data_IF_972175461731
#
_entry.id   IF_972175461731
#
_cell.length_a   1.000
_cell.length_b   1.000
_cell.length_c   1.000
_cell.angle_alpha   90.00
_cell.angle_beta   90.00
_cell.angle_gamma   90.00
#
_symmetry.space_group_name_H-M   'P 1'
#
loop_
_entity.id
_entity.type
_entity.pdbx_description
1 polymer ?
#
# COMPACT_ATOMS: atom_id res chain seq x y z
N UNK A 1 19.97 4.02 -2.40
CA UNK A 1 19.02 4.94 -2.47
C UNK A 1 19.32 6.20 -1.30
N UNK A 2 19.53 7.28 -1.52
CA UNK A 2 19.38 8.78 -0.47
C UNK A 2 18.59 8.92 -0.95
N UNK A 3 17.08 8.56 -0.64
CA UNK A 3 16.06 9.18 -0.62
C UNK A 3 15.64 9.83 0.87
N UNK A 4 15.03 11.12 0.77
CA UNK A 4 14.37 11.28 1.46
C UNK A 4 13.52 10.60 2.71
N UNK A 5 13.40 10.62 4.18
CA UNK A 5 12.78 9.38 4.90
C UNK A 5 11.50 9.27 5.03
N UNK A 6 11.29 7.88 4.75
CA UNK A 6 9.70 7.77 4.89
C UNK A 6 8.76 7.98 5.45
N UNK A 7 7.59 8.98 5.06
CA UNK A 7 6.86 9.54 6.19
C UNK A 7 5.85 8.75 5.86
N UNK A 8 4.92 8.47 7.43
CA UNK A 8 3.73 7.32 7.30
C UNK A 8 2.51 8.58 8.00
N UNK A 9 1.85 9.05 7.54
CA UNK A 9 0.37 9.36 8.43
C UNK A 9 -1.14 8.35 8.23
N UNK A 10 -0.99 7.77 9.53
CA UNK A 10 -2.63 7.32 9.34
C UNK A 10 -3.10 8.14 10.05
N UNK A 11 -4.42 8.61 9.87
CA UNK A 11 -5.57 9.51 10.57
C UNK A 11 -6.80 7.89 11.20
N UNK A 12 -6.86 8.23 12.03
CA UNK A 12 -7.89 7.23 12.91
C UNK A 12 -9.40 8.07 12.49
N UNK A 13 -10.28 7.42 13.71
CA UNK A 13 -11.35 7.47 13.84
C UNK A 13 -11.87 9.46 14.25
N UNK A 14 -11.05 10.26 15.04
CA UNK A 14 -10.79 11.18 15.21
C UNK A 14 -9.93 12.03 15.32
N UNK A 15 -10.11 13.41 15.36
CA UNK A 15 -8.52 14.58 15.61
C UNK A 15 -8.02 14.25 16.38
N UNK A 16 -7.86 13.32 17.62
CA UNK A 16 -7.27 13.12 18.78
C UNK A 16 -6.52 11.81 18.25
N UNK A 17 -6.95 10.97 17.46
CA UNK A 17 -6.46 9.15 17.15
C UNK A 17 -5.59 9.64 15.90
N UNK A 18 -4.38 8.82 15.87
CA UNK A 18 -3.38 9.39 15.27
C UNK A 18 -1.86 8.40 14.79
N UNK A 19 -1.48 8.31 13.99
CA UNK A 19 0.25 8.08 13.88
C UNK A 19 0.52 8.39 12.72
N UNK A 20 1.80 9.53 13.54
CA UNK A 20 2.96 9.91 12.46
C UNK A 20 4.14 9.59 12.21
N UNK A 21 4.90 8.72 11.93
CA UNK A 21 5.93 8.55 11.41
C UNK A 21 6.88 9.02 10.28
N UNK A 22 8.43 9.38 10.83
CA UNK A 22 9.13 9.71 9.84
C UNK A 22 10.63 9.66 10.35
N UNK A 23 11.17 9.32 9.00
CA UNK A 23 12.30 7.94 9.21
C UNK A 23 12.32 6.90 10.18
N UNK A 24 13.19 6.73 11.24
CA UNK A 24 12.83 5.97 12.42
C UNK A 24 11.80 6.04 13.28
N UNK A 25 11.66 7.22 13.89
CA UNK A 25 10.88 7.83 14.74
C UNK A 25 9.82 8.24 14.59
N UNK A 26 8.52 7.76 15.48
CA UNK A 26 6.55 8.07 14.91
C UNK A 26 6.93 8.20 16.90
N UNK A 27 5.13 8.71 16.31
CA UNK A 27 4.28 8.78 17.80
C UNK A 27 3.31 8.43 17.09
N UNK A 28 2.24 8.02 18.62
CA UNK A 28 0.92 7.20 18.22
C UNK A 28 -0.03 7.88 19.31
N UNK A 29 -1.08 8.65 18.95
CA UNK A 29 -1.91 8.67 20.15
C UNK A 29 -3.56 8.06 19.91
N UNK A 30 -4.22 7.70 20.80
CA UNK A 30 -5.48 7.21 20.74
C UNK A 30 -6.40 6.85 19.82
N UNK A 31 -5.19 5.90 18.95
CA UNK A 31 -5.30 4.68 18.30
C UNK A 31 -5.88 3.40 18.89
N UNK A 32 -6.32 2.66 17.97
CA UNK A 32 -6.93 1.11 19.40
C UNK A 32 -5.46 0.64 19.57
N UNK A 33 -6.08 -0.22 20.94
CA UNK A 33 -5.02 -1.17 21.52
C UNK A 33 -4.04 -1.92 20.90
N UNK A 34 -4.72 -2.66 19.79
CA UNK A 34 -4.05 -3.57 18.33
C UNK A 34 -3.19 -2.89 17.57
N UNK A 35 -3.59 -1.55 17.34
CA UNK A 35 -2.38 -0.99 16.62
C UNK A 35 -1.64 -0.11 16.87
N UNK A 36 -1.85 0.51 18.40
CA UNK A 36 -0.48 0.86 19.47
C UNK A 36 0.27 0.08 19.31
N UNK A 37 -0.33 -1.29 19.85
CA UNK A 37 1.13 -1.97 19.89
C UNK A 37 1.62 -2.52 19.16
N UNK A 38 1.29 -3.09 17.66
CA UNK A 38 1.81 -3.06 16.52
C UNK A 38 3.24 -1.96 16.28
N UNK A 39 2.50 -0.75 15.98
CA UNK A 39 3.15 0.61 16.10
C UNK A 39 4.56 0.87 16.88
N UNK A 40 4.07 0.19 18.59
CA UNK A 40 5.22 0.32 19.03
C UNK A 40 6.18 -0.87 19.25
N UNK A 41 5.89 -2.25 18.74
CA UNK A 41 7.02 -3.57 18.71
C UNK A 41 7.15 -4.04 16.91
N UNK A 42 6.36 -3.38 16.03
CA UNK A 42 6.68 -3.95 14.86
C UNK A 42 6.55 -2.90 13.73
N UNK A 43 5.94 -2.03 13.71
CA UNK A 43 5.85 -1.21 12.45
C UNK A 43 7.01 -0.55 12.39
N UNK A 44 7.66 -0.58 11.01
CA UNK A 44 9.36 -0.35 10.66
C UNK A 44 8.71 0.97 9.68
N UNK A 45 9.18 2.20 9.56
CA UNK A 45 8.62 3.16 9.00
C UNK A 45 9.36 3.02 7.31
N UNK A 46 10.40 2.94 7.51
CA UNK A 46 11.06 3.00 6.21
C UNK A 46 10.92 1.88 5.62
N UNK A 47 10.30 0.92 6.09
CA UNK A 47 10.16 -0.87 5.52
C UNK A 47 8.84 -0.62 5.27
N UNK A 48 7.86 0.07 5.36
CA UNK A 48 6.09 -0.18 5.43
C UNK A 48 6.07 0.86 3.74
N UNK A 49 5.31 -0.11 2.57
CA UNK A 49 4.40 0.75 1.84
C UNK A 49 3.00 1.35 1.91
N UNK A 50 2.58 1.13 2.89
CA UNK A 50 1.28 1.76 3.12
C UNK A 50 0.55 0.94 4.46
N UNK A 51 -0.29 2.33 5.19
CA UNK A 51 -0.89 1.47 6.77
C UNK A 51 -2.48 1.69 5.92
N UNK A 52 -3.40 0.91 5.73
CA UNK A 52 -4.98 1.80 5.70
C UNK A 52 -5.62 1.20 7.10
N UNK A 53 -6.29 2.05 7.38
CA UNK A 53 -7.57 1.92 8.61
C UNK A 53 -8.91 2.33 8.05
N UNK A 54 -9.49 1.53 8.98
CA UNK A 54 -11.56 1.31 8.76
C UNK A 54 -11.59 2.82 9.65
N UNK A 55 -12.88 3.16 9.51
CA UNK A 55 -13.64 4.47 9.69
C UNK A 55 -13.41 4.40 11.47
N UNK A 56 -13.83 3.38 12.08
CA UNK A 56 -13.82 3.21 13.88
C UNK A 56 -12.29 2.86 14.11
N UNK A 57 -11.16 2.64 13.09
CA UNK A 57 -10.02 2.58 13.95
C UNK A 57 -9.75 1.44 14.40
N UNK A 58 -10.31 0.23 14.14
CA UNK A 58 -10.30 -0.67 14.92
C UNK A 58 -9.97 -2.04 14.23
N UNK A 59 -10.41 -1.89 12.57
CA UNK A 59 -10.20 -2.57 11.37
C UNK A 59 -8.64 -1.99 10.89
N UNK A 60 -7.16 -2.57 10.43
CA UNK A 60 -6.27 -2.29 10.06
C UNK A 60 -5.31 -2.57 9.23
N UNK A 61 -4.67 -2.49 8.29
CA UNK A 61 -4.18 -3.55 7.13
C UNK A 61 -2.57 -2.79 7.24
N UNK A 62 -1.66 -3.17 7.82
CA UNK A 62 0.06 -2.66 7.22
C UNK A 62 0.46 -3.99 5.96
N UNK A 63 1.29 -3.02 5.30
CA UNK A 63 2.51 -4.09 4.75
C UNK A 63 3.76 -3.79 4.63
N UNK A 64 4.58 -4.65 4.73
CA UNK A 64 6.05 -4.12 4.88
C UNK A 64 6.55 -4.67 3.99
N UNK A 65 7.63 -3.64 3.05
CA UNK A 65 7.96 -4.57 1.83
C UNK A 65 9.34 -4.86 1.89
N UNK A 66 9.78 -4.73 3.14
CA UNK A 66 11.44 -5.61 3.08
C UNK A 66 10.86 -7.31 3.29
N UNK A 67 9.74 -7.66 4.51
CA UNK A 67 9.40 -8.88 4.42
C UNK A 67 8.39 -9.56 3.27
N UNK A 68 7.27 -8.52 2.83
CA UNK A 68 6.11 -8.55 2.06
C UNK A 68 5.36 -9.11 2.65
N UNK A 69 4.94 -8.91 4.13
CA UNK A 69 4.28 -9.54 4.70
C UNK A 69 3.09 -8.52 5.14
N UNK A 70 2.11 -8.67 5.52
CA UNK A 70 0.90 -7.86 6.06
C UNK A 70 0.68 -7.99 7.65
N UNK A 71 0.69 -7.15 8.22
CA UNK A 71 0.32 -6.91 10.03
C UNK A 71 -0.93 -6.37 9.90
N UNK A 72 -2.10 -7.10 10.71
CA UNK A 72 -3.16 -6.56 10.63
C UNK A 72 -3.81 -6.83 12.11
N UNK A 73 -5.16 -6.36 12.80
CA UNK A 73 -5.79 -7.40 13.58
C UNK A 73 -6.52 -7.94 13.53
N UNK A 74 -5.95 -9.09 14.81
CA UNK A 74 -6.64 -10.42 14.80
C UNK A 74 -8.08 -10.62 14.54
N UNK A 75 -8.90 -10.08 14.14
CA UNK A 75 -10.28 -9.88 14.05
C UNK A 75 -10.77 -9.62 12.85
N UNK A 76 -9.68 -9.11 11.78
CA UNK A 76 -9.85 -8.92 9.94
C UNK A 76 -10.67 -9.82 9.52
N UNK A 77 -12.04 -8.95 8.60
CA UNK A 77 -12.60 -10.31 8.28
C UNK A 77 -12.19 -11.34 7.40
N UNK A 78 -12.53 -12.65 7.63
CA UNK A 78 -11.83 -13.86 7.11
C UNK A 78 -11.71 -13.61 5.31
N UNK A 79 -12.53 -12.84 4.46
CA UNK A 79 -12.36 -12.89 2.83
C UNK A 79 -11.04 -12.06 2.91
N UNK A 80 -10.88 -10.83 3.78
CA UNK A 80 -9.72 -10.14 3.81
C UNK A 80 -8.34 -11.09 3.78
N UNK A 81 -8.43 -12.03 4.98
CA UNK A 81 -7.37 -12.88 5.15
C UNK A 81 -6.89 -13.89 4.26
N UNK A 82 -8.12 -14.42 3.35
CA UNK A 82 -8.01 -15.27 2.93
C UNK A 82 -7.14 -14.70 1.27
N UNK A 83 -7.57 -13.61 1.02
CA UNK A 83 -6.82 -12.39 -0.16
C UNK A 83 -5.66 -12.05 0.44
N UNK A 84 -5.38 -11.97 1.88
CA UNK A 84 -4.01 -11.54 1.92
C UNK A 84 -3.15 -13.07 2.06
N UNK A 85 -3.75 -13.83 2.05
CA UNK A 85 -2.47 -15.48 2.25
C UNK A 85 -2.22 -16.13 1.01
N UNK A 86 -3.54 -15.34 -0.12
CA UNK A 86 -3.79 -15.84 -1.69
C UNK A 86 -4.22 -17.83 -1.25
N UNK A 87 -5.47 -17.76 0.04
CA UNK A 87 -5.45 -19.43 -0.40
C UNK A 87 -7.09 -19.14 -0.28
N UNK A 88 -7.74 -20.62 -0.32
CA UNK A 88 -9.53 -20.99 -0.59
C UNK A 88 -9.88 -20.05 -1.83
N UNK A 89 -8.95 -20.46 -2.72
CA UNK A 89 -9.08 -20.05 -4.40
C UNK A 89 -9.10 -18.21 -4.31
N UNK A 90 -8.41 -17.57 -3.54
CA UNK A 90 -8.34 -16.67 -3.77
C UNK A 90 -7.21 -15.68 -4.54
N UNK A 91 -6.94 -15.09 -4.69
CA UNK A 91 -5.55 -14.08 -5.54
C UNK A 91 -5.18 -13.64 -4.32
N UNK A 92 -3.54 -13.78 -4.17
CA UNK A 92 -2.22 -12.72 -2.90
C UNK A 92 -2.64 -11.27 -3.21
N UNK A 93 -2.80 -10.74 -2.36
CA UNK A 93 -3.14 -9.20 -2.35
C UNK A 93 -1.89 -8.35 -1.83
N UNK A 94 -2.00 -7.28 -2.71
CA UNK A 94 -0.79 -6.26 -2.64
C UNK A 94 -0.90 -5.38 -2.35
N UNK A 95 -2.19 -5.19 -2.22
CA UNK A 95 -2.62 -3.44 -1.71
C UNK A 95 -3.88 -4.05 -0.64
N UNK A 96 -4.45 -3.37 0.28
CA UNK A 96 -5.96 -2.82 0.87
C UNK A 96 -6.47 -2.19 1.67
N UNK A 97 -7.48 -1.65 1.29
CA UNK A 97 -7.95 -0.57 1.73
C UNK A 97 -9.68 -0.60 2.36
N UNK A 98 -10.06 0.45 2.84
CA UNK A 98 -10.99 0.64 3.69
C UNK A 98 -11.97 1.90 3.11
N UNK A 99 -13.06 1.75 3.06
CA UNK A 99 -14.32 2.85 2.66
C UNK A 99 -14.65 3.87 3.91
N UNK A 100 -15.36 4.94 3.69
CA UNK A 100 -16.11 5.28 4.86
C UNK A 100 -17.38 4.45 4.90
N UNK A 101 -17.42 3.86 6.40
CA UNK A 101 -18.32 2.82 6.16
C UNK A 101 -18.32 2.57 7.40
N UNK A 102 -19.81 2.08 8.20
CA UNK A 102 -20.10 1.85 9.41
C UNK A 102 -19.98 0.27 9.21
N UNK A 103 -20.03 0.16 8.45
CA UNK A 103 -19.70 -1.91 8.19
C UNK A 103 -18.11 -2.19 7.93
N UNK A 104 -17.81 -3.60 9.16
CA UNK A 104 -16.49 -3.15 8.79
C UNK A 104 -16.15 -4.34 7.93
N UNK A 105 -17.39 -5.50 7.59
CA UNK A 105 -17.46 -5.87 6.26
C UNK A 105 -17.12 -5.39 5.06
N UNK A 106 -16.81 -4.35 4.81
CA UNK A 106 -16.48 -3.51 3.69
C UNK A 106 -14.97 -3.30 3.74
N UNK A 107 -14.16 -3.49 2.45
CA UNK A 107 -13.12 -3.03 2.04
C UNK A 107 -12.60 -3.06 0.21
N UNK A 108 -11.71 -2.97 -0.03
CA UNK A 108 -11.28 -3.27 -1.39
C UNK A 108 -9.57 -3.82 -1.42
N UNK A 109 -9.58 -5.24 -2.02
CA UNK A 109 -8.32 -5.45 -2.33
C UNK A 109 -7.42 -5.71 -3.62
N UNK A 110 -6.38 -5.22 -3.96
CA UNK A 110 -5.87 -5.03 -5.43
C UNK A 110 -4.71 -6.40 -5.17
N UNK A 111 -4.92 -6.99 -5.94
CA UNK A 111 -3.82 -8.69 -6.64
C UNK A 111 -2.66 -8.01 -6.75
N UNK A 112 -1.58 -8.85 -6.51
CA UNK A 112 0.26 -8.65 -7.02
C UNK A 112 -0.16 -8.87 -8.46
N UNK A 113 -0.70 -9.49 -9.06
CA UNK A 113 -1.38 -9.72 -10.52
C UNK A 113 -1.82 -8.43 -11.34
N UNK A 114 -1.89 -8.03 -12.51
CA UNK A 114 -2.46 -7.01 -13.11
C UNK A 114 -3.89 -7.66 -13.48
N UNK A 115 -5.15 -6.73 -13.13
CA UNK A 115 -6.11 -6.69 -13.44
C UNK A 115 -7.02 -7.53 -12.38
N UNK A 116 -6.23 -8.09 -11.21
CA UNK A 116 -6.44 -8.70 -10.30
C UNK A 116 -7.11 -8.05 -8.80
N UNK A 117 -8.39 -7.78 -8.93
CA UNK A 117 -9.07 -6.95 -7.75
C UNK A 117 -10.35 -7.57 -6.93
N UNK A 118 -10.53 -7.30 -5.82
CA UNK A 118 -11.86 -7.73 -5.83
C UNK A 118 -12.50 -6.32 -3.97
N UNK A 119 -13.19 -6.21 -4.39
CA UNK A 119 -14.53 -5.45 -3.02
C UNK A 119 -15.52 -5.68 -3.22
N UNK A 120 -15.70 -5.60 -1.74
CA UNK A 120 -17.11 -5.32 -0.64
C UNK A 120 -17.54 -3.99 -0.48
N UNK A 121 -17.94 -3.02 -1.29
CA UNK A 121 -18.43 -1.87 -0.88
C UNK A 121 -19.80 -1.14 -0.63
N UNK A 122 -20.18 0.02 -0.41
CA UNK A 122 -20.98 0.44 -0.03
C UNK A 122 -21.71 0.29 -1.59
N UNK A 123 -22.94 0.73 -2.09
CA UNK A 123 -23.69 0.66 -3.31
C UNK A 123 -22.87 1.75 -4.39
N UNK A 124 -22.64 2.80 -3.78
CA UNK A 124 -21.97 4.19 -4.00
C UNK A 124 -20.82 3.54 -4.79
N UNK A 125 -19.88 3.70 -4.05
CA UNK A 125 -18.53 3.43 -4.63
C UNK A 125 -18.72 1.82 -5.70
N UNK A 126 -19.72 0.97 -5.52
CA UNK A 126 -19.96 0.13 -6.98
C UNK A 126 -20.56 0.90 -8.09
N UNK A 127 -21.21 1.66 -7.92
CA UNK A 127 -21.62 2.25 -9.33
C UNK A 127 -21.00 3.08 -9.73
N UNK A 128 -20.10 4.00 -9.05
CA UNK A 128 -19.01 4.72 -9.36
C UNK A 128 -17.88 4.04 -9.95
N UNK A 129 -17.09 3.30 -9.73
CA UNK A 129 -16.68 2.16 -10.38
C UNK A 129 -16.84 2.05 -11.30
N UNK A 130 -18.29 1.22 -11.10
CA UNK A 130 -18.74 0.66 -12.38
C UNK A 130 -18.75 2.07 -14.02
N UNK A 131 -18.89 2.63 -13.53
CA UNK A 131 -18.64 4.16 -14.71
C UNK A 131 -17.31 4.54 -15.10
N UNK A 132 -16.81 4.10 -13.84
CA UNK A 132 -14.93 4.85 -14.77
C UNK A 132 -14.39 3.38 -14.95
N UNK A 133 -14.96 2.84 -14.47
CA UNK A 133 -14.77 1.18 -15.71
C UNK A 133 -14.78 1.44 -16.81
N UNK A 134 -16.26 1.92 -17.14
CA UNK A 134 -16.26 2.23 -18.71
C UNK A 134 -15.55 3.46 -19.33
N UNK A 135 -14.73 4.66 -18.71
CA UNK A 135 -14.38 5.67 -18.83
C UNK A 135 -13.11 5.51 -19.30
N UNK A 136 -12.46 4.89 -18.23
CA UNK A 136 -10.87 4.81 -18.24
C UNK A 136 -10.47 3.95 -19.00
N UNK A 137 -9.44 3.63 -20.03
CA UNK A 137 -9.10 2.75 -20.77
C UNK A 137 -8.21 1.99 -19.97
N UNK A 138 -8.31 0.73 -19.66
CA UNK A 138 -7.68 -0.47 -19.01
C UNK A 138 -7.54 -0.28 -17.86
N UNK A 139 -8.91 0.61 -17.22
CA UNK A 139 -9.04 0.40 -15.85
C UNK A 139 -8.82 -1.23 -14.79
N UNK A 140 -8.98 -1.97 -15.14
CA UNK A 140 -8.87 -2.99 -14.25
C UNK A 140 -7.14 -3.42 -13.93
N UNK A 141 -6.58 -3.42 -15.20
CA UNK A 141 -5.16 -3.56 -15.63
C UNK A 141 -4.33 -2.64 -14.96
N UNK A 142 -4.55 -1.16 -14.89
CA UNK A 142 -3.74 -0.10 -14.69
C UNK A 142 -4.26 -0.03 -13.41
N UNK A 143 -5.83 -0.28 -12.21
CA UNK A 143 -5.43 0.26 -11.16
C UNK A 143 -4.78 -0.48 -9.86
N UNK A 144 -4.09 0.25 -9.39
CA UNK A 144 -3.05 -0.13 -8.36
C UNK A 144 -3.46 -0.12 -6.96
N UNK A 145 -4.42 0.78 -6.54
CA UNK A 145 -4.92 0.76 -5.52
C UNK A 145 -6.17 1.71 -5.76
N UNK A 146 -6.98 1.79 -4.53
CA UNK A 146 -7.96 2.73 -4.22
C UNK A 146 -8.05 3.32 -2.63
N UNK A 147 -8.33 4.76 -2.40
CA UNK A 147 -8.04 5.40 -0.82
C UNK A 147 -9.35 6.22 -1.51
N UNK A 148 -9.70 5.81 -0.07
CA UNK A 148 -11.08 6.12 0.50
C UNK A 148 -10.98 7.44 1.60
N UNK A 149 -11.81 8.55 1.40
CA UNK A 149 -12.04 9.74 2.00
C UNK A 149 -13.48 9.36 3.01
N UNK A 150 -13.59 10.88 3.29
CA UNK A 150 -14.87 10.84 3.69
C UNK A 150 -16.01 11.47 2.89
N UNK A 151 -17.17 10.53 3.32
CA UNK A 151 -18.30 10.64 2.46
C UNK A 151 -17.99 9.98 1.01
N UNK A 152 -18.52 9.97 0.39
CA UNK A 152 -18.20 9.08 -1.27
C UNK A 152 -17.20 9.66 -1.79
N UNK A 153 -15.72 10.16 -1.29
CA UNK A 153 -14.72 10.56 -1.79
C UNK A 153 -13.73 9.11 -2.12
N UNK A 154 -13.47 9.43 -3.01
CA UNK A 154 -12.20 8.61 -3.75
C UNK A 154 -11.38 8.70 -4.66
N UNK A 155 -10.53 8.13 -4.12
CA UNK A 155 -9.45 8.20 -5.52
C UNK A 155 -8.89 7.08 -6.20
N UNK A 156 -8.76 6.86 -6.99
CA UNK A 156 -7.92 5.36 -7.61
C UNK A 156 -7.04 5.94 -8.20
N UNK A 157 -6.05 4.70 -7.89
CA UNK A 157 -4.65 4.82 -7.98
C UNK A 157 -4.22 4.30 -9.33
N UNK A 158 -3.36 4.89 -10.42
CA UNK A 158 -2.97 3.84 -11.57
C UNK A 158 -1.40 4.63 -12.03
N UNK A 159 -1.02 3.48 -12.67
CA UNK A 159 0.50 2.87 -12.77
C UNK A 159 0.89 4.50 -13.54
N UNK A 160 -0.03 4.97 -14.03
CA UNK A 160 0.38 6.42 -15.00
C UNK A 160 -0.46 7.35 -14.57
N UNK A 161 -1.27 7.65 -13.40
CA UNK A 161 -1.53 8.65 -12.97
C UNK A 161 -2.71 8.27 -11.91
N UNK A 162 -3.84 9.17 -11.64
CA UNK A 162 -4.91 8.89 -10.85
C UNK A 162 -6.40 9.70 -11.35
N UNK A 163 -7.29 9.09 -10.60
CA UNK A 163 -8.40 9.34 -10.56
C UNK A 163 -9.52 9.66 -9.43
N UNK A 164 -10.41 11.09 -9.25
CA UNK A 164 -10.52 11.19 -8.11
C UNK A 164 -11.74 11.37 -8.55
N UNK A 165 -12.65 10.98 -7.80
CA UNK A 165 -14.31 11.00 -7.21
C UNK A 165 -14.30 11.82 -6.20
N UNK A 166 -15.13 12.54 -5.67
CA UNK A 166 -14.86 14.07 -5.06
C UNK A 166 -16.56 14.22 -4.48
N UNK A 167 -16.94 13.88 -2.68
CA UNK A 167 -18.07 14.21 -2.45
C UNK A 167 -19.00 15.69 -2.62
N UNK A 168 -19.38 15.76 -3.57
CA UNK A 168 -20.27 17.43 -3.43
C UNK A 168 -20.68 17.91 -2.82
N UNK A 169 -21.00 16.54 -1.81
CA UNK A 169 -21.47 17.08 -0.16
C UNK A 169 -20.36 17.78 0.91
N UNK A 170 -19.50 17.64 0.91
CA UNK A 170 -18.27 17.47 1.61
C UNK A 170 -16.97 18.54 0.93
N UNK A 171 -17.14 18.69 -0.47
CA UNK A 171 -16.25 19.08 -0.99
C UNK A 171 -16.80 20.07 -2.25
N UNK A 172 -17.81 21.09 -1.42
CA UNK A 172 -18.60 22.21 -2.24
C UNK A 172 -17.89 23.14 -3.42
N UNK A 173 -16.41 23.58 -3.15
CA UNK A 173 -16.08 24.40 -3.89
C UNK A 173 -14.55 24.06 -4.12
N UNK A 174 -14.30 25.01 -5.37
CA UNK A 174 -13.06 24.47 -6.05
C UNK A 174 -11.71 25.35 -4.93
N UNK A 175 -11.91 25.97 -3.70
CA UNK A 175 -11.04 26.30 -2.93
C UNK A 175 -11.02 25.13 -1.96
N UNK A 176 -11.61 24.05 -2.07
CA UNK A 176 -11.12 23.13 -0.78
C UNK A 176 -10.12 22.39 -1.19
N UNK A 177 -9.18 21.95 0.05
CA UNK A 177 -7.60 22.12 0.21
C UNK A 177 -7.43 20.64 -0.73
N UNK A 178 -8.33 19.60 -0.66
CA UNK A 178 -7.77 18.35 -1.54
C UNK A 178 -7.94 18.59 -2.79
N UNK A 179 -9.13 19.39 -3.38
CA UNK A 179 -9.37 19.48 -4.79
C UNK A 179 -8.19 20.64 -5.16
N UNK A 180 -7.86 21.32 -4.70
CA UNK A 180 -6.45 22.33 -4.96
C UNK A 180 -5.90 21.48 -5.35
N UNK A 181 -4.93 20.49 -4.46
CA UNK A 181 -3.94 19.47 -4.23
C UNK A 181 -3.77 18.85 -5.68
N UNK A 182 -5.60 18.07 -5.79
CA UNK A 182 -5.51 16.97 -6.98
C UNK A 182 -5.57 17.58 -8.35
N UNK A 183 -5.96 19.01 -8.39
CA UNK A 183 -5.54 19.74 -9.31
C UNK A 183 -4.76 20.48 -9.95
N UNK A 184 -3.83 20.80 -8.90
CA UNK A 184 -2.19 21.02 -9.02
C UNK A 184 -1.40 19.75 -9.77
N UNK A 185 -2.10 18.53 -9.35
CA UNK A 185 -0.94 17.27 -10.36
C UNK A 185 -1.70 16.67 -11.49
N UNK A 186 -2.72 17.13 -11.49
CA UNK A 186 -3.90 16.28 -12.52
C UNK A 186 -3.10 17.20 -13.95
N UNK A 187 -3.10 15.86 -14.80
CA UNK A 187 -2.43 15.89 -16.28
C UNK A 187 -0.72 16.36 -15.94
N UNK A 188 0.01 16.57 -14.84
CA UNK A 188 1.46 16.54 -14.65
C UNK A 188 2.27 15.40 -15.10
N UNK A 189 1.67 14.21 -15.02
CA UNK A 189 2.46 13.09 -15.27
C UNK A 189 2.80 12.59 -13.92
N UNK A 190 2.15 12.85 -12.86
CA UNK A 190 2.75 12.28 -11.24
C UNK A 190 1.51 11.40 -11.21
N UNK A 191 1.61 10.14 -10.45
CA UNK A 191 0.75 9.58 -9.58
C UNK A 191 0.91 9.48 -8.27
N UNK A 192 -0.16 9.10 -7.47
CA UNK A 192 -0.55 8.89 -5.76
C UNK A 192 -0.28 7.91 -5.71
N UNK A 193 0.91 7.50 -4.42
CA UNK A 193 1.06 6.66 -4.09
C UNK A 193 0.51 5.58 -2.94
N UNK A 194 0.77 4.33 -2.60
CA UNK A 194 0.11 3.57 -1.62
C UNK A 194 0.22 4.10 -0.47
N UNK A 195 1.17 5.14 -0.08
CA UNK A 195 1.54 5.16 0.75
C UNK A 195 0.85 6.48 1.60
N UNK A 196 -0.43 6.85 0.62
CA UNK A 196 -0.96 7.98 0.51
C UNK A 196 -2.04 7.82 1.72
N UNK A 197 -2.95 8.81 2.33
CA UNK A 197 -4.10 8.90 3.16
C UNK A 197 -5.42 10.07 2.83
N UNK A 198 -6.38 9.62 3.24
CA UNK A 198 -7.02 10.44 2.96
C UNK A 198 -7.88 10.06 4.51
N UNK A 199 -8.34 11.22 5.18
CA UNK A 199 -9.28 11.37 6.41
C UNK A 199 -10.77 10.82 6.32
N UNK A 200 -11.14 9.92 7.00
CA UNK A 200 -12.90 9.64 7.22
C UNK A 200 -13.33 10.61 7.78
N UNK A 201 -13.14 11.18 8.68
CA UNK A 201 -13.93 11.71 9.51
C UNK A 201 -14.24 13.69 9.09
N UNK A 202 -12.91 14.65 8.06
CA UNK A 202 -13.21 15.40 7.95
C UNK A 202 -12.23 15.59 6.40
N UNK A 203 -12.95 16.16 5.05
CA UNK A 203 -12.40 15.99 4.08
C UNK A 203 -11.69 17.04 3.79
N UNK A 204 -11.28 17.68 4.37
CA UNK A 204 -10.35 18.88 4.38
C UNK A 204 -8.82 18.07 4.88
N UNK A 205 -8.81 16.75 5.41
CA UNK A 205 -7.91 16.78 6.15
C UNK A 205 -7.19 15.71 5.24
N UNK A 206 -5.71 15.08 4.81
CA UNK A 206 -5.02 14.47 3.81
C UNK A 206 -3.82 14.48 3.97
N UNK A 207 -2.98 13.22 3.91
CA UNK A 207 -1.47 13.37 3.24
C UNK A 207 -1.59 12.46 2.00
N UNK A 208 -0.90 13.26 0.49
CA UNK A 208 -0.83 12.71 -0.26
C UNK A 208 0.71 12.45 -0.79
N UNK A 209 1.44 11.47 -1.17
CA UNK A 209 2.58 11.32 -1.96
C UNK A 209 2.53 11.18 -3.05
N UNK A 210 3.47 12.21 -4.02
CA UNK A 210 2.84 12.33 -5.76
C UNK A 210 3.91 11.93 -6.14
N UNK A 211 4.26 11.24 -6.60
CA UNK A 211 5.90 10.61 -7.73
C UNK A 211 5.53 10.31 -9.15
N UNK A 212 6.06 10.70 -9.84
CA UNK A 212 6.50 10.91 -11.19
C UNK A 212 7.06 8.68 -11.84
N UNK A 213 6.40 8.47 -12.40
CA UNK A 213 6.89 6.97 -13.04
C UNK A 213 8.92 7.04 -12.93
N UNK A 214 9.54 6.47 -12.59
CA UNK A 214 10.74 6.24 -12.76
C UNK A 214 11.53 7.07 -11.73
N UNK A 215 11.07 8.22 -11.16
CA UNK A 215 11.70 8.87 -10.25
C UNK A 215 11.84 7.96 -9.01
N UNK A 216 12.93 8.80 -7.82
CA UNK A 216 12.72 7.81 -6.77
C UNK A 216 12.60 9.01 -5.67
N UNK A 217 12.16 10.17 -6.01
CA UNK A 217 11.55 10.99 -4.73
C UNK A 217 10.26 11.48 -4.98
N UNK A 218 9.79 11.83 -3.87
CA UNK A 218 8.23 12.01 -3.62
C UNK A 218 8.18 13.24 -3.35
N UNK A 219 6.49 13.92 -3.88
CA UNK A 219 6.88 15.05 -3.35
C UNK A 219 5.17 15.08 -2.58
N UNK A 220 5.46 15.64 -1.13
CA UNK A 220 4.82 15.56 -0.52
C UNK A 220 3.62 16.34 -0.18
N UNK A 221 2.30 15.93 -0.03
CA UNK A 221 1.22 17.12 0.15
C UNK A 221 0.59 17.39 1.13
N UNK A 222 -0.07 17.65 1.69
CA UNK A 222 -0.68 17.71 2.97
C UNK A 222 -1.50 18.35 3.45
N UNK A 223 -2.84 18.69 4.41
CA UNK A 223 -3.43 19.35 5.21
C UNK A 223 -3.87 18.58 6.22
N UNK A 224 -3.10 18.89 7.21
CA UNK A 224 -2.99 17.89 8.29
C UNK A 224 -4.04 18.50 9.91
N UNK A 225 -4.63 18.27 10.76
CA UNK A 225 -4.99 18.73 11.89
C UNK A 225 -3.56 19.55 12.35
N UNK A 226 -3.57 20.28 13.26
CA UNK A 226 -2.81 20.92 13.82
C UNK A 226 -1.63 20.00 14.53
N UNK A 227 -2.23 19.54 15.64
CA UNK A 227 -1.65 18.64 16.62
C UNK A 227 -0.98 17.64 15.42
N UNK A 228 -1.38 16.98 14.57
CA UNK A 228 -0.61 15.78 13.48
C UNK A 228 0.33 16.67 12.70
N UNK A 229 0.56 17.81 12.55
CA UNK A 229 1.14 18.86 11.63
C UNK A 229 2.30 19.12 12.68
N UNK A 230 2.02 19.82 13.57
CA UNK A 230 3.28 19.85 14.80
C UNK A 230 4.06 18.63 14.89
N UNK A 231 3.58 17.45 15.24
CA UNK A 231 4.20 15.88 15.51
C UNK A 231 5.04 15.75 14.32
N UNK A 232 4.25 15.72 12.93
CA UNK A 232 5.33 15.74 11.67
C UNK A 232 6.33 16.85 11.41
N UNK A 233 6.03 17.73 12.21
CA UNK A 233 7.59 18.66 11.66
C UNK A 233 8.86 18.81 13.05
N UNK A 234 8.19 18.10 14.60
CA UNK A 234 8.95 17.75 15.18
C UNK A 234 9.95 16.34 14.62
N UNK A 235 9.02 15.40 14.32
CA UNK A 235 9.69 14.62 13.65
C UNK A 235 10.44 14.41 12.51
N UNK A 236 10.50 15.36 11.62
CA UNK A 236 11.36 15.69 10.77
C UNK A 236 12.54 16.61 11.24
N UNK A 237 11.91 17.61 11.76
CA UNK A 237 13.27 18.44 12.56
C UNK A 237 14.51 17.08 13.41
N UNK A 238 13.90 16.18 13.78
CA UNK A 238 14.72 14.64 14.66
C UNK A 238 15.65 14.09 13.70
N UNK A 239 14.72 13.88 12.65
CA UNK A 239 15.72 12.69 11.75
C UNK A 239 16.68 13.65 11.06
N UNK A 240 16.64 15.29 10.59
CA UNK A 240 17.93 15.98 10.43
C UNK A 240 19.29 15.89 11.19
N UNK A 241 18.95 15.47 12.57
CA UNK A 241 20.23 15.35 13.70
C UNK A 241 21.02 14.47 13.21
N UNK A 242 22.49 14.64 12.91
CA UNK A 242 22.92 13.71 12.27
C UNK A 242 23.16 12.17 12.79
N UNK A 243 23.26 12.23 14.59
CA UNK A 243 23.10 10.77 14.82
C UNK A 243 21.61 10.05 14.18
N UNK A 244 20.79 10.89 13.78
CA UNK A 244 19.63 9.87 13.44
C UNK A 244 19.64 9.39 11.50
N UNK A 245 20.50 10.62 10.88
CA UNK A 245 20.84 10.04 9.69
C UNK A 245 21.56 9.11 9.61
N UNK A 246 22.65 9.31 10.61
CA UNK A 246 23.20 8.12 10.64
C UNK A 246 22.77 6.19 10.88
N UNK A 247 21.96 6.42 12.05
CA UNK A 247 21.38 5.39 12.14
C UNK A 247 20.40 5.18 11.62
N UNK A 248 20.01 5.81 10.39
CA UNK A 248 19.06 5.88 9.38
C UNK A 248 19.67 4.92 8.33
N UNK A 249 20.90 5.47 8.26
CA UNK A 249 21.77 4.72 6.87
C UNK A 249 22.22 3.28 7.44
N UNK A 250 22.88 3.61 8.80
CA UNK A 250 22.93 1.97 8.74
C UNK A 250 22.02 0.74 8.85
N UNK A 251 20.51 1.21 9.34
CA UNK A 251 19.21 0.37 9.34
C UNK A 251 18.85 0.61 7.85
N UNK A 252 19.06 1.33 6.97
CA UNK A 252 18.81 0.68 5.55
C UNK A 252 19.75 0.11 4.51
N UNK A 253 20.97 0.21 5.09
CA UNK A 253 21.74 -0.64 4.54
C UNK A 253 21.80 -2.38 5.23
N UNK A 254 21.07 -2.26 6.36
CA UNK A 254 20.85 -3.89 7.03
C UNK A 254 20.02 -4.36 6.28
N UNK A 255 18.83 -3.42 5.52
CA UNK A 255 17.45 -4.03 5.18
C UNK A 255 17.34 -4.09 3.36
N UNK A 256 18.52 -3.44 3.15
CA UNK A 256 19.23 -3.52 1.46
C UNK A 256 19.89 -5.16 1.51
N UNK A 257 20.49 -5.45 2.29
CA UNK A 257 21.27 -6.82 2.65
C UNK A 257 20.24 -7.97 2.57
N UNK A 258 18.91 -7.84 3.52
CA UNK A 258 17.85 -8.70 3.56
C UNK A 258 16.92 -8.85 2.36
N UNK A 259 16.56 -7.40 2.06
CA UNK A 259 15.63 -8.06 0.43
C UNK A 259 16.23 -8.20 -0.41
N UNK A 260 17.99 -7.70 -0.42
CA UNK A 260 18.87 -8.82 -1.65
C UNK A 260 19.02 -10.22 -1.77
N UNK A 261 19.08 -10.53 -0.21
CA UNK A 261 19.17 -11.96 0.18
C UNK A 261 18.15 -12.79 0.05
N UNK A 262 16.63 -12.06 0.04
CA UNK A 262 15.60 -12.59 -0.45
C UNK A 262 15.25 -12.74 -2.48
N UNK A 263 15.32 -11.67 -2.59
CA UNK A 263 15.60 -11.47 -4.22
C UNK A 263 16.34 -12.87 -4.86
N UNK A 264 17.40 -12.87 -3.99
CA UNK A 264 18.81 -14.22 -4.41
C UNK A 264 17.59 -15.29 -4.18
N UNK A 265 17.21 -15.58 -2.77
CA UNK A 265 16.51 -16.64 -2.81
C UNK A 265 15.35 -17.26 -3.77
N UNK A 266 14.36 -16.19 -4.30
CA UNK A 266 13.13 -16.15 -5.16
C UNK A 266 13.27 -16.62 -6.60
N UNK A 267 14.56 -16.08 -6.91
CA UNK A 267 15.56 -16.49 -8.39
C UNK A 267 16.00 -17.54 -8.09
N UNK A 268 16.54 -17.94 -7.08
CA UNK A 268 17.19 -19.14 -6.82
C UNK A 268 16.05 -20.31 -7.11
N UNK A 269 15.09 -19.98 -6.19
CA UNK A 269 12.88 -21.17 -6.48
C UNK A 269 13.15 -21.02 -7.59
N UNK A 270 13.22 -19.76 -8.17
CA UNK A 270 12.76 -19.79 -9.71
C UNK A 270 13.23 -20.36 -11.08
N UNK A 271 14.83 -20.40 -10.96
CA UNK A 271 15.17 -21.49 -11.32
C UNK A 271 15.10 -22.92 -11.01
N UNK A 272 14.94 -23.54 -9.97
CA UNK A 272 14.30 -24.55 -9.34
C UNK A 272 13.33 -25.24 -9.99
N UNK A 273 12.09 -23.85 -10.13
CA UNK A 273 11.09 -24.79 -10.71
C UNK A 273 11.03 -25.05 -12.48
N UNK A 274 11.68 -23.58 -12.31
CA UNK A 274 12.28 -23.72 -14.43
C UNK A 274 12.84 -25.32 -14.48
N UNK A 275 13.83 -25.38 -13.94
CA UNK A 275 14.70 -26.57 -14.34
C UNK A 275 13.80 -27.70 -13.77
N UNK A 276 12.89 -27.89 -12.60
CA UNK A 276 11.99 -29.02 -12.69
C UNK A 276 10.89 -28.96 -14.24
N UNK A 277 10.98 -28.24 -14.12
CA UNK A 277 9.72 -27.67 -15.59
C UNK A 277 10.29 -27.77 -16.88
N UNK A 278 11.38 -28.02 -17.37
CA UNK A 278 12.24 -28.83 -18.09
C UNK A 278 12.78 -29.97 -17.79
N UNK A 279 13.16 -30.57 -16.65
CA UNK A 279 13.05 -32.03 -16.55
C UNK A 279 11.97 -32.46 -16.52
N UNK A 280 10.40 -32.34 -16.37
CA UNK A 280 9.54 -32.30 -16.19
C UNK A 280 8.94 -32.58 -17.76
N UNK A 281 8.98 -31.36 -18.11
CA UNK A 281 9.25 -31.56 -20.10
C UNK A 281 9.84 -32.62 -20.53
N UNK A 282 11.50 -33.03 -20.32
CA UNK A 282 12.01 -33.59 -20.96
C UNK A 282 11.98 -35.19 -20.61
N UNK A 283 10.98 -35.04 -19.68
CA UNK A 283 10.40 -36.98 -18.93
C UNK A 283 9.49 -36.90 -19.37
N UNK A 284 8.36 -35.83 -20.03
CA UNK A 284 7.33 -36.47 -20.75
C UNK A 284 7.52 -36.65 -22.25
N UNK A 285 8.69 -35.55 -22.63
CA UNK A 285 8.79 -36.41 -23.83
C UNK A 285 9.94 -37.96 -24.04
N UNK A 286 10.62 -38.39 -23.06
CA UNK A 286 11.13 -39.73 -23.11
C UNK A 286 10.07 -40.62 -22.56
N UNK A 287 8.93 -40.34 -21.86
CA UNK A 287 7.62 -41.30 -21.99
C UNK A 287 6.79 -40.89 -22.85
N UNK A 288 6.81 -40.71 -23.87
CA UNK A 288 6.14 -40.47 -25.08
C UNK A 288 6.89 -41.14 -26.52
N UNK A 289 8.28 -41.39 -26.20
CA UNK A 289 9.06 -41.54 -27.26
C UNK A 289 9.79 -43.11 -27.06
N UNK A 290 9.44 -43.91 -26.23
CA UNK A 290 9.63 -45.64 -25.83
C UNK A 290 10.86 -45.59 -25.98
N UNK A 291 12.04 -44.60 -25.79
CA UNK A 291 13.01 -44.48 -25.77
C UNK A 291 14.10 -45.36 -24.50
N UNK A 292 14.91 -45.94 -24.56
CA UNK A 292 15.54 -46.64 -23.43
C UNK A 292 16.53 -45.18 -22.94
N UNK A 293 16.88 -44.34 -21.87
CA UNK A 293 17.77 -43.62 -21.75
C UNK A 293 19.37 -44.72 -21.04
N UNK A 294 20.32 -44.25 -22.23
CA UNK A 294 21.34 -44.84 -21.76
C UNK A 294 22.22 -43.63 -20.91
N UNK A 295 22.23 -43.71 -19.63
CA UNK A 295 23.30 -42.58 -18.72
C UNK A 295 24.36 -42.90 -19.63
N UNK A 296 25.29 -41.84 -19.98
CA UNK A 296 26.84 -41.84 -20.04
C UNK A 296 27.04 -41.20 -18.70
N UNK A 297 28.18 -41.82 -17.59
CA UNK A 297 28.46 -41.04 -16.84
C UNK A 297 30.55 -40.53 -17.57
N UNK A 298 30.54 -39.59 -17.15
CA UNK A 298 31.62 -39.22 -17.72
C UNK A 298 32.28 -38.67 -15.92
N UNK A 299 33.61 -39.34 -15.66
CA UNK A 299 34.67 -38.87 -14.73
C UNK A 299 34.96 -37.62 -14.44
#
# INVERSE_FOLDING_TARGET
>A
MSGNPNTIVVLGPSPESYYVGHGRRHFVQNMSPSFTNHAKTGLNISMTLFTSMSKDGQTWVNHNIATDKFHFNADINQDIKDHLSGLNGKFASDFVSFPDSDNPGHYFVKGKDDGAWNAVLPNYFIEELSKMQREVENFDLGLTGILFGMGKTHICLFKGGFTADLDDEYITSTDHPLYKVLLQYNDSGYCIERGSTLCLYDSRYFFLKFKKPGESTYNLSWNLPPAIAQKLAELKETAQKPEEQMALMQEDQMWMQVAQARINSQMQNSKVLSDMMVRAGLSIYAAASGGTVVETTRW
#
